data_IF_465364202252
#
_entry.id   IF_465364202252
#
_cell.length_a   1.000
_cell.length_b   1.000
_cell.length_c   1.000
_cell.angle_alpha   90.00
_cell.angle_beta   90.00
_cell.angle_gamma   90.00
#
_symmetry.space_group_name_H-M   'P 1'
#
loop_
_entity.id
_entity.type
_entity.pdbx_description
1 polymer ?
#
# COMPACT_ATOMS: atom_id res chain seq x y z
N UNK A 1 -10.64 -17.75 -5.26
CA UNK A 1 -8.79 -16.88 -4.69
C UNK A 1 -9.09 -16.12 -3.07
N UNK A 2 -8.11 -16.40 -2.52
CA UNK A 2 -7.84 -15.91 -1.35
C UNK A 2 -7.48 -14.64 -1.32
N UNK A 3 -7.90 -13.72 -0.13
CA UNK A 3 -7.44 -12.75 -0.04
C UNK A 3 -6.00 -12.87 1.18
N UNK A 4 -5.00 -12.45 1.15
CA UNK A 4 -4.13 -12.53 2.64
C UNK A 4 -3.86 -10.55 2.68
N UNK A 5 -3.99 -10.32 3.84
CA UNK A 5 -4.08 -9.18 4.71
C UNK A 5 -3.10 -9.45 5.30
N UNK A 6 -2.73 -8.52 5.73
CA UNK A 6 -1.43 -7.68 7.05
C UNK A 6 -2.00 -5.97 7.16
N UNK A 7 -1.42 -5.95 8.80
CA UNK A 7 -1.56 -4.37 9.59
C UNK A 7 -0.63 -4.63 10.65
N UNK A 8 -0.77 -3.73 11.20
CA UNK A 8 -0.22 -3.40 12.28
C UNK A 8 -1.27 -3.68 13.55
N UNK A 9 -0.73 -4.27 14.35
CA UNK A 9 -2.23 -4.28 15.78
C UNK A 9 -2.57 -2.99 16.21
N UNK A 10 -4.13 -3.23 17.17
CA UNK A 10 -4.43 -2.21 17.49
C UNK A 10 -3.25 -1.84 18.63
N UNK A 11 -3.84 -0.37 18.90
CA UNK A 11 -3.31 0.61 19.91
C UNK A 11 -1.62 0.78 19.87
N UNK A 12 -1.67 0.84 18.62
CA UNK A 12 0.14 0.55 18.00
C UNK A 12 1.13 -0.26 19.16
N UNK A 13 0.53 -1.42 18.83
CA UNK A 13 1.34 -2.61 19.68
C UNK A 13 2.87 -2.94 19.20
N UNK A 14 2.90 -2.53 17.88
CA UNK A 14 4.53 -2.66 17.59
C UNK A 14 4.61 -4.17 16.83
N UNK A 15 3.78 -4.99 16.59
CA UNK A 15 3.58 -5.96 16.09
C UNK A 15 2.68 -6.18 14.69
N UNK A 16 3.35 -7.01 14.00
CA UNK A 16 3.09 -7.89 12.69
C UNK A 16 1.67 -8.69 12.47
N UNK A 17 0.48 -8.40 12.37
CA UNK A 17 -0.33 -9.37 12.48
C UNK A 17 -0.95 -9.51 10.69
N UNK A 18 -1.57 -10.83 10.58
CA UNK A 18 -2.62 -10.88 9.27
C UNK A 18 -3.69 -11.94 9.62
N UNK A 19 -4.38 -11.32 8.44
CA UNK A 19 -5.97 -12.28 8.46
C UNK A 19 -5.67 -13.00 6.77
N UNK A 20 -6.20 -13.92 7.12
CA UNK A 20 -7.29 -14.31 5.10
C UNK A 20 -8.24 -14.32 5.19
N UNK A 21 -9.16 -14.23 4.08
CA UNK A 21 -10.17 -14.39 3.49
C UNK A 21 -10.64 -14.79 2.53
N UNK A 22 -10.95 -16.13 2.57
CA UNK A 22 -11.68 -17.77 1.55
C UNK A 22 -12.14 -17.02 0.47
N UNK A 23 -13.27 -15.97 0.33
CA UNK A 23 -13.91 -15.51 -0.57
C UNK A 23 -15.07 -15.53 0.30
N UNK A 24 -15.48 -16.27 1.12
CA UNK A 24 -16.57 -16.40 2.40
C UNK A 24 -16.50 -15.81 3.98
N UNK A 25 -15.52 -16.45 4.63
CA UNK A 25 -15.12 -16.38 5.52
C UNK A 25 -13.80 -15.68 6.14
N UNK A 26 -13.45 -15.35 6.96
CA UNK A 26 -12.12 -14.62 7.70
C UNK A 26 -12.22 -15.72 8.69
N UNK A 27 -10.55 -15.74 8.83
CA UNK A 27 -9.95 -16.89 9.29
C UNK A 27 -9.72 -16.21 10.83
N UNK A 28 -9.55 -15.44 11.01
CA UNK A 28 -9.21 -14.51 12.40
C UNK A 28 -7.50 -14.23 12.19
N UNK A 29 -7.70 -13.03 13.18
CA UNK A 29 -6.36 -12.10 12.99
C UNK A 29 -5.15 -13.64 14.11
N UNK A 30 -3.54 -13.36 13.20
CA UNK A 30 -3.06 -14.32 13.46
C UNK A 30 -1.43 -12.99 13.34
N UNK A 31 -0.56 -13.03 14.66
CA UNK A 31 0.52 -12.99 14.72
C UNK A 31 1.37 -13.45 13.94
N UNK A 32 2.20 -12.47 13.33
CA UNK A 32 3.46 -12.68 13.08
C UNK A 32 4.46 -13.07 13.61
N UNK A 33 5.00 -13.82 13.82
CA UNK A 33 6.19 -14.89 15.32
C UNK A 33 7.42 -13.51 14.91
N UNK A 34 7.87 -12.82 16.40
CA UNK A 34 9.35 -11.97 16.56
C UNK A 34 9.50 -10.92 15.29
N UNK A 35 8.36 -10.69 14.90
CA UNK A 35 7.73 -9.50 13.74
C UNK A 35 7.85 -7.83 14.54
N UNK A 36 8.92 -7.14 14.60
CA UNK A 36 8.53 -5.83 15.17
C UNK A 36 8.09 -4.61 14.54
N UNK A 37 7.22 -3.77 14.07
CA UNK A 37 6.98 -3.27 12.96
C UNK A 37 6.43 -1.63 13.47
N UNK A 38 6.97 -1.17 13.08
CA UNK A 38 5.95 0.44 12.40
C UNK A 38 5.36 1.00 11.14
N UNK A 39 5.05 1.87 11.00
CA UNK A 39 3.54 2.66 9.79
C UNK A 39 3.04 1.06 9.43
N UNK A 40 2.23 1.22 8.34
CA UNK A 40 1.37 0.58 7.65
C UNK A 40 2.82 -0.51 6.82
N UNK A 41 2.16 -1.87 6.55
CA UNK A 41 3.09 -2.80 6.26
C UNK A 41 2.56 -2.80 4.50
N UNK A 42 3.44 -3.59 3.88
CA UNK A 42 3.39 -3.80 2.27
C UNK A 42 3.35 -5.36 2.13
N UNK A 43 2.81 -5.95 1.61
CA UNK A 43 2.11 -7.20 1.16
C UNK A 43 2.31 -7.66 -0.54
N UNK A 44 3.52 -8.55 -0.99
CA UNK A 44 3.33 -8.98 -2.40
C UNK A 44 3.55 -10.19 -2.53
N UNK A 45 3.45 -11.42 -3.55
CA UNK A 45 3.89 -12.58 -3.92
C UNK A 45 5.10 -12.24 -4.97
N UNK A 46 5.75 -13.04 -4.54
CA UNK A 46 7.20 -13.45 -5.63
C UNK A 46 8.22 -14.37 -5.71
N UNK A 47 8.32 -14.76 -6.55
CA UNK A 47 9.17 -16.24 -6.30
C UNK A 47 8.26 -17.35 -5.73
N UNK A 48 7.20 -17.17 -6.01
CA UNK A 48 5.94 -18.25 -5.01
C UNK A 48 6.24 -18.34 -3.09
N UNK A 49 6.75 -17.32 -2.86
CA UNK A 49 6.87 -16.67 -1.80
C UNK A 49 6.03 -15.51 -1.50
N UNK A 50 5.38 -15.20 0.13
CA UNK A 50 4.60 -13.90 0.22
C UNK A 50 5.58 -13.42 1.10
N UNK A 51 5.99 -12.27 0.90
CA UNK A 51 6.75 -11.16 1.53
C UNK A 51 6.04 -10.10 1.91
N UNK A 52 6.04 -9.49 3.20
CA UNK A 52 6.16 -8.44 3.98
C UNK A 52 7.14 -7.94 4.29
N UNK A 53 6.71 -6.20 3.63
CA UNK A 53 7.56 -5.46 3.99
C UNK A 53 7.10 -4.56 4.83
N UNK A 54 7.89 -4.01 6.23
CA UNK A 54 7.87 -2.66 6.72
C UNK A 54 8.90 -1.85 7.47
N UNK A 55 8.50 -1.09 7.94
CA UNK A 55 9.71 -0.07 9.00
C UNK A 55 9.67 -1.15 10.43
N UNK A 56 10.63 -0.91 10.84
CA UNK A 56 11.56 -1.58 11.83
C UNK A 56 10.16 -1.11 13.12
N UNK A 57 10.12 -2.15 14.50
CA UNK A 57 9.77 -1.11 15.72
C UNK A 57 10.48 0.14 16.44
N UNK A 58 9.14 0.96 16.43
CA UNK A 58 10.04 2.07 17.15
C UNK A 58 10.56 3.20 15.61
N UNK A 59 10.73 3.47 14.87
CA UNK A 59 10.91 3.89 14.03
C UNK A 59 11.95 3.87 13.69
N UNK A 60 12.36 2.90 13.36
CA UNK A 60 14.24 2.57 13.78
C UNK A 60 14.70 3.33 12.20
N UNK A 61 14.11 3.55 11.13
CA UNK A 61 14.61 4.17 9.76
C UNK A 61 14.76 3.12 9.14
N UNK A 62 14.84 1.60 9.19
CA UNK A 62 15.36 0.84 8.22
C UNK A 62 13.88 -0.27 7.77
N UNK A 63 14.15 -0.46 6.45
CA UNK A 63 13.52 -1.26 5.78
C UNK A 63 13.76 -2.90 6.43
N UNK A 64 12.76 -4.00 6.50
CA UNK A 64 12.51 -5.07 7.32
C UNK A 64 11.89 -5.58 6.37
N UNK A 65 11.85 -7.18 6.41
CA UNK A 65 11.00 -8.17 5.79
C UNK A 65 10.79 -9.53 6.12
N UNK A 66 9.90 -9.90 6.04
CA UNK A 66 9.63 -11.35 6.59
C UNK A 66 9.10 -12.32 5.22
N UNK A 67 9.28 -13.32 5.27
CA UNK A 67 8.65 -14.29 4.18
C UNK A 67 7.98 -15.72 4.77
N UNK A 68 7.30 -15.72 4.02
CA UNK A 68 6.33 -17.05 3.89
C UNK A 68 6.22 -17.98 2.59
N UNK A 69 5.62 -19.72 2.86
CA UNK A 69 5.51 -19.95 1.26
C UNK A 69 3.89 -20.43 1.64
N UNK A 70 3.43 -20.79 2.82
CA UNK A 70 2.40 -21.27 2.92
C UNK A 70 1.26 -20.18 3.92
N UNK A 71 1.58 -18.74 3.65
CA UNK A 71 1.36 -17.80 4.37
C UNK A 71 0.27 -17.92 5.88
N UNK A 72 1.44 -19.25 6.74
CA UNK A 72 1.22 -19.16 7.98
C UNK A 72 2.54 -19.61 9.01
N UNK A 73 3.35 -19.93 7.98
CA UNK A 73 5.10 -20.10 8.74
C UNK A 73 5.78 -19.03 8.05
N UNK A 74 6.76 -18.50 8.67
CA UNK A 74 7.49 -17.63 8.66
C UNK A 74 8.61 -17.65 9.23
N UNK A 75 9.58 -17.45 8.15
CA UNK A 75 11.06 -17.52 8.20
C UNK A 75 11.99 -16.71 9.37
N UNK A 76 10.89 -15.26 9.64
CA UNK A 76 11.77 -14.16 10.73
C UNK A 76 12.21 -13.42 9.96
N UNK A 77 11.87 -11.94 10.56
CA UNK A 77 12.51 -10.93 10.19
C UNK A 77 13.87 -10.65 9.73
N UNK A 78 14.17 -9.42 8.28
CA UNK A 78 15.41 -10.13 8.37
C UNK A 78 15.58 -8.22 7.35
N UNK A 79 16.39 -7.61 7.33
CA UNK A 79 16.47 -6.21 7.22
C UNK A 79 17.50 -6.12 6.07
N UNK A 80 16.79 -5.02 5.28
CA UNK A 80 17.05 -4.95 3.57
C UNK A 80 18.21 -4.25 3.81
N UNK A 81 19.62 -4.59 3.53
CA UNK A 81 21.11 -3.72 3.85
C UNK A 81 21.11 -2.76 2.73
N UNK A 82 21.49 -1.50 3.64
CA UNK A 82 21.92 -0.37 3.32
C UNK A 82 20.98 0.43 3.07
N UNK A 83 19.29 -0.07 3.44
CA UNK A 83 17.71 0.70 2.89
C UNK A 83 17.60 1.51 4.66
N UNK A 84 17.32 2.65 4.17
CA UNK A 84 17.18 3.74 5.13
C UNK A 84 15.51 4.23 5.02
N UNK A 85 14.85 4.18 5.22
CA UNK A 85 13.30 4.60 5.22
C UNK A 85 12.37 5.08 6.33
N UNK A 86 11.36 5.82 6.08
CA UNK A 86 10.73 6.46 6.89
C UNK A 86 9.36 5.94 6.14
N UNK A 87 8.18 6.24 7.44
CA UNK A 87 6.81 6.17 6.78
C UNK A 87 6.30 4.36 6.14
N UNK A 88 5.26 4.13 5.34
CA UNK A 88 5.20 3.09 5.00
C UNK A 88 5.67 2.61 3.00
N UNK A 89 6.13 1.10 3.12
CA UNK A 89 7.12 1.14 1.73
C UNK A 89 5.51 -0.05 0.72
N UNK A 90 6.13 0.31 -0.07
CA UNK A 90 5.20 -0.11 -1.20
C UNK A 90 6.26 -1.15 -2.35
N UNK A 91 5.65 -2.54 -2.17
CA UNK A 91 6.20 -3.37 -3.07
C UNK A 91 5.59 -3.12 -3.94
N UNK A 92 6.05 -3.94 -5.17
CA UNK A 92 5.73 -4.05 -6.94
C UNK A 92 6.54 -4.79 -7.50
N UNK A 93 5.91 -5.76 -8.18
CA UNK A 93 7.09 -6.96 -9.21
C UNK A 93 7.14 -6.49 -10.82
N UNK A 94 8.06 -5.97 -10.99
CA UNK A 94 8.46 -5.18 -12.26
C UNK A 94 9.47 -6.30 -13.18
N UNK A 95 9.24 -6.91 -14.58
CA UNK A 95 9.77 -7.82 -15.21
C UNK A 95 10.48 -8.73 -14.35
N UNK A 96 10.09 -9.34 -13.63
CA UNK A 96 10.56 -10.52 -12.69
C UNK A 96 11.68 -9.87 -11.55
N UNK A 97 11.70 -8.51 -11.41
CA UNK A 97 11.96 -8.12 -9.84
C UNK A 97 11.26 -7.45 -9.33
N UNK A 98 11.67 -7.82 -7.74
CA UNK A 98 10.35 -7.29 -6.45
C UNK A 98 11.37 -6.10 -6.37
N UNK A 99 10.48 -4.80 -6.38
CA UNK A 99 10.91 -3.62 -6.21
C UNK A 99 10.07 -2.94 -5.12
N UNK A 100 10.90 -2.35 -3.85
CA UNK A 100 10.29 -1.75 -2.99
C UNK A 100 10.56 -0.51 -2.64
N UNK A 101 9.45 0.56 -2.81
CA UNK A 101 9.73 2.14 -2.86
C UNK A 101 9.51 2.45 -1.95
N UNK A 102 10.08 3.57 -1.17
CA UNK A 102 9.87 3.97 0.39
C UNK A 102 9.93 5.87 -0.01
N UNK A 103 9.84 6.40 1.33
CA UNK A 103 10.76 7.86 1.65
C UNK A 103 12.02 7.36 2.28
N UNK A 104 12.82 8.22 1.91
CA UNK A 104 13.87 8.29 2.26
C UNK A 104 14.19 8.52 3.69
N UNK A 105 15.34 7.87 4.75
CA UNK A 105 15.31 7.94 5.93
C UNK A 105 15.44 9.19 6.47
N UNK A 106 14.76 9.67 7.87
CA UNK A 106 14.59 10.98 8.33
C UNK A 106 13.70 11.82 8.07
N UNK A 107 12.43 11.46 6.90
CA UNK A 107 11.45 12.30 6.17
C UNK A 107 12.40 12.63 5.37
N UNK A 108 13.44 12.42 4.67
CA UNK A 108 13.96 13.32 3.84
C UNK A 108 13.27 13.61 2.52
N UNK A 109 12.30 13.56 2.18
CA UNK A 109 11.37 14.23 1.64
C UNK A 109 11.25 13.88 -0.21
N UNK A 110 12.15 12.80 -0.03
CA UNK A 110 12.26 12.22 -1.36
C UNK A 110 12.05 10.40 -1.96
N UNK A 111 11.67 9.88 -2.99
CA UNK A 111 11.06 9.08 -3.04
C UNK A 111 12.47 7.81 -3.28
N UNK A 112 12.46 7.11 -2.59
CA UNK A 112 13.92 6.15 -3.05
C UNK A 112 12.91 4.69 -2.96
N UNK A 113 13.79 3.72 -3.73
CA UNK A 113 13.54 2.37 -4.25
C UNK A 113 14.88 1.62 -4.10
N UNK A 114 14.31 -0.26 -3.56
CA UNK A 114 15.81 -0.97 -3.28
C UNK A 114 15.23 -2.29 -4.00
N UNK A 115 15.68 -2.78 -4.89
CA UNK A 115 15.15 -4.06 -6.00
C UNK A 115 15.89 -4.94 -5.43
N UNK A 116 15.15 -6.44 -5.43
CA UNK A 116 15.61 -7.41 -5.14
C UNK A 116 15.29 -8.75 -6.42
N UNK A 117 16.35 -9.49 -6.91
CA UNK A 117 16.69 -9.92 -8.23
C UNK A 117 15.93 -11.68 -7.97
N UNK A 118 16.01 -11.80 -6.57
CA UNK A 118 15.62 -13.10 -6.24
C UNK A 118 17.00 -13.90 -5.39
N UNK A 119 17.58 -13.05 -5.55
CA UNK A 119 19.63 -13.96 -4.93
C UNK A 119 19.84 -12.50 -3.56
N UNK A 120 19.73 -11.02 -4.32
CA UNK A 120 20.72 -10.25 -3.88
C UNK A 120 19.68 -8.84 -4.01
N UNK A 121 19.99 -8.17 -2.93
CA UNK A 121 19.43 -6.71 -3.08
C UNK A 121 20.42 -5.64 -3.84
N UNK A 122 20.03 -4.88 -4.55
CA UNK A 122 20.70 -4.11 -5.65
C UNK A 122 21.44 -3.13 -5.12
N UNK A 123 20.46 -2.24 -3.95
CA UNK A 123 20.38 -1.37 -3.52
C UNK A 123 19.89 -0.33 -3.44
N UNK A 124 19.83 0.88 -2.42
CA UNK A 124 18.88 1.63 -2.50
C UNK A 124 19.29 3.13 -3.46
N UNK A 125 18.10 3.29 -4.28
CA UNK A 125 18.48 4.09 -5.77
C UNK A 125 17.32 5.34 -5.41
N UNK A 126 17.32 6.91 -6.16
CA UNK A 126 16.67 7.43 -5.70
C UNK A 126 15.79 7.88 -6.77
N UNK A 127 14.53 7.76 -6.88
CA UNK A 127 13.91 8.44 -7.91
C UNK A 127 14.05 10.18 -8.34
N UNK A 128 14.29 10.13 -9.38
CA UNK A 128 15.09 11.76 -9.88
C UNK A 128 13.95 12.62 -9.32
N UNK A 129 13.70 13.99 -9.05
CA UNK A 129 12.71 15.06 -8.96
C UNK A 129 11.42 14.24 -8.44
N UNK A 130 11.81 13.68 -7.74
CA UNK A 130 10.13 13.34 -7.03
C UNK A 130 10.44 13.54 -5.55
N UNK A 131 9.05 13.98 -5.02
CA UNK A 131 9.39 14.68 -3.61
C UNK A 131 8.09 14.31 -2.52
N UNK A 132 8.16 13.49 -2.05
CA UNK A 132 7.01 12.54 -1.08
C UNK A 132 6.98 12.86 -0.32
N UNK A 133 5.93 13.43 0.92
CA UNK A 133 5.39 12.91 1.85
C UNK A 133 4.26 11.32 2.07
N UNK A 134 4.94 10.81 3.34
CA UNK A 134 3.74 9.59 3.79
C UNK A 134 4.74 8.62 2.85
N UNK A 135 3.70 7.11 2.85
CA UNK A 135 3.94 6.14 1.93
C UNK A 135 3.48 6.35 0.55
N UNK A 136 4.56 5.69 -0.28
CA UNK A 136 3.98 5.43 -1.91
C UNK A 136 2.72 4.35 -1.97
N UNK A 137 2.39 4.57 -3.19
CA UNK A 137 1.46 3.15 -3.94
C UNK A 137 2.26 2.91 -5.43
N UNK A 138 3.23 1.98 -5.56
CA UNK A 138 3.48 1.54 -6.59
C UNK A 138 2.27 0.18 -7.10
N UNK A 139 1.93 0.53 -8.88
CA UNK A 139 1.34 -0.84 -9.49
C UNK A 139 1.72 -0.83 -10.65
N UNK A 140 1.49 -1.85 -11.68
CA UNK A 140 1.82 -1.71 -12.86
C UNK A 140 0.23 -1.68 -13.95
N UNK A 141 0.08 -0.84 -14.29
CA UNK A 141 -0.64 -0.50 -15.23
C UNK A 141 -1.23 -1.47 -16.22
N UNK A 142 -2.59 -1.79 -17.04
CA UNK A 142 -2.64 -2.15 -18.31
C UNK A 142 -1.58 -1.71 -19.03
N UNK A 143 -0.79 -1.47 -19.42
CA UNK A 143 0.14 -1.19 -20.61
C UNK A 143 1.99 -1.84 -20.28
N UNK A 144 1.69 -2.27 -19.15
CA UNK A 144 3.07 -1.99 -18.34
C UNK A 144 4.03 -1.58 -18.00
N UNK A 145 2.98 -0.12 -17.81
CA UNK A 145 4.11 1.26 -17.11
C UNK A 145 3.69 1.02 -15.40
N UNK A 146 4.83 1.30 -15.27
CA UNK A 146 5.11 1.28 -13.96
C UNK A 146 4.49 2.76 -13.51
N UNK A 147 3.43 2.75 -11.89
CA UNK A 147 3.09 4.13 -12.09
C UNK A 147 3.50 4.04 -10.16
N UNK A 148 3.87 4.92 -9.59
CA UNK A 148 3.84 5.21 -8.21
C UNK A 148 3.32 6.16 -7.89
N UNK A 149 2.43 6.15 -7.54
CA UNK A 149 1.65 7.23 -6.68
C UNK A 149 1.79 7.86 -5.33
N UNK A 150 1.79 8.96 -4.94
CA UNK A 150 2.16 9.58 -3.34
C UNK A 150 1.85 10.93 -3.01
N UNK A 151 2.02 11.20 -1.81
CA UNK A 151 1.18 12.91 -1.43
C UNK A 151 2.64 13.75 -2.01
N UNK A 152 2.73 14.91 -2.23
CA UNK A 152 3.44 15.59 -2.60
C UNK A 152 4.41 15.78 -1.22
N UNK A 153 5.95 16.62 -1.58
CA UNK A 153 6.50 16.90 -0.45
C UNK A 153 6.10 18.05 0.25
N UNK A 154 5.82 17.63 1.93
CA UNK A 154 5.96 18.70 2.82
C UNK A 154 4.09 18.92 3.18
N UNK A 155 4.01 17.54 2.87
CA UNK A 155 2.47 17.33 3.14
C UNK A 155 1.38 17.97 2.41
N UNK A 156 2.04 18.44 1.10
CA UNK A 156 1.12 19.20 0.47
C UNK A 156 -0.19 19.39 0.35
N UNK A 157 -0.84 18.12 0.67
CA UNK A 157 -1.97 17.60 0.54
C UNK A 157 -2.63 17.30 -0.96
N UNK A 158 -1.74 17.34 -2.09
CA UNK A 158 -2.09 16.61 -3.24
C UNK A 158 -1.65 15.50 -3.74
N UNK A 159 -2.34 14.92 -4.37
CA UNK A 159 -1.82 13.09 -5.41
C UNK A 159 -0.81 13.96 -6.67
N UNK A 160 -0.06 13.01 -6.42
CA UNK A 160 0.96 13.02 -7.68
C UNK A 160 1.30 11.78 -7.84
N UNK A 161 1.91 11.30 -8.90
CA UNK A 161 2.35 10.62 -9.42
C UNK A 161 4.09 10.69 -10.50
N UNK A 162 4.56 9.29 -10.51
CA UNK A 162 5.68 9.55 -11.59
C UNK A 162 5.97 7.78 -12.08
N UNK A 163 6.11 7.96 -13.11
CA UNK A 163 6.17 6.66 -14.20
C UNK A 163 7.61 6.15 -14.66
N UNK A 164 7.11 5.00 -14.89
CA UNK A 164 8.84 4.07 -15.58
C UNK A 164 7.70 2.92 -16.22
N UNK A 165 8.96 2.62 -17.77
CA UNK A 165 8.47 1.98 -18.56
C UNK A 165 9.22 0.89 -17.57
N UNK A 166 10.37 0.83 -17.50
CA UNK A 166 11.66 -0.37 -17.38
C UNK A 166 11.90 -0.38 -15.57
N UNK A 167 11.30 0.69 -14.83
CA UNK A 167 12.03 0.62 -13.57
C UNK A 167 12.91 1.00 -13.20
N UNK A 168 13.54 1.94 -14.44
CA UNK A 168 14.78 2.77 -14.11
C UNK A 168 14.96 4.28 -14.79
N UNK A 169 14.20 4.54 -15.88
CA UNK A 169 13.97 5.53 -16.50
C UNK A 169 12.85 5.96 -15.74
N UNK A 170 12.88 7.36 -15.45
CA UNK A 170 11.80 8.14 -14.88
C UNK A 170 11.27 9.45 -15.63
N UNK A 171 9.98 9.64 -16.01
CA UNK A 171 9.15 10.76 -16.76
C UNK A 171 8.81 11.79 -15.83
N UNK A 172 9.51 12.03 -14.45
CA UNK A 172 9.27 12.91 -13.77
C UNK A 172 7.89 12.94 -13.18
N UNK A 173 7.90 13.81 -11.87
CA UNK A 173 7.08 13.79 -11.52
C UNK A 173 5.29 14.95 -11.65
N UNK A 174 4.34 13.77 -11.80
CA UNK A 174 2.99 14.68 -12.37
C UNK A 174 1.95 15.03 -11.13
N UNK A 175 1.20 15.74 -11.25
CA UNK A 175 0.16 15.86 -10.35
C UNK A 175 -1.08 15.40 -10.68
N UNK A 176 -2.11 14.91 -10.06
CA UNK A 176 -2.98 14.30 -10.38
C UNK A 176 -4.13 15.78 -10.50
N UNK A 177 -4.71 16.29 -10.86
CA UNK A 177 -5.37 17.37 -11.38
C UNK A 177 -6.71 16.93 -10.57
N UNK A 178 -7.02 18.08 -9.55
CA UNK A 178 -8.22 18.51 -8.36
C UNK A 178 -8.49 17.10 -7.33
N UNK A 179 -7.11 16.31 -6.76
CA UNK A 179 -7.25 15.80 -6.04
C UNK A 179 -6.79 15.82 -4.61
N UNK A 180 -7.44 16.17 -3.52
CA UNK A 180 -6.84 16.50 -2.59
C UNK A 180 -6.63 14.95 -1.66
N UNK A 181 -5.85 14.92 -0.90
CA UNK A 181 -5.48 13.69 -0.19
C UNK A 181 -4.09 13.75 1.64
N UNK A 182 -5.36 13.16 2.05
CA UNK A 182 -3.77 12.96 3.11
C UNK A 182 -3.73 11.53 3.44
N UNK A 183 -2.65 11.12 4.04
CA UNK A 183 -2.15 9.76 4.33
C UNK A 183 -1.18 9.47 3.34
N UNK A 184 -1.40 8.22 3.18
CA UNK A 184 -0.63 7.10 1.76
C UNK A 184 -2.27 6.80 0.89
N UNK A 185 -1.79 6.62 -0.13
CA UNK A 185 -2.73 6.07 -1.82
C UNK A 185 -2.56 4.65 -1.64
N UNK A 186 -3.98 4.17 -2.16
CA UNK A 186 -3.49 2.78 -2.28
C UNK A 186 -4.28 2.60 -4.09
N UNK A 187 -2.91 2.10 -5.01
CA UNK A 187 -3.32 1.99 -6.81
C UNK A 187 -3.68 0.68 -6.90
N UNK A 188 -5.06 0.44 -7.83
CA UNK A 188 -5.12 -0.73 -8.28
C UNK A 188 -5.43 -0.85 -9.95
N UNK A 189 -5.54 -1.61 -10.97
CA UNK A 189 -5.81 -1.90 -11.81
C UNK A 189 -7.25 -2.73 -12.24
N UNK A 190 -8.27 -1.99 -12.46
CA UNK A 190 -9.98 -2.55 -12.43
C UNK A 190 -9.41 -3.75 -13.34
N UNK A 191 -10.68 -4.12 -13.96
CA UNK A 191 -10.86 -5.29 -14.50
C UNK A 191 -10.92 -4.72 -16.01
N UNK A 192 -11.49 -3.59 -16.23
CA UNK A 192 -11.51 -2.70 -17.23
C UNK A 192 -10.15 -2.13 -18.29
N UNK A 193 -9.07 -2.95 -17.31
CA UNK A 193 -7.67 -1.50 -17.10
C UNK A 193 -7.54 -0.49 -16.78
N UNK A 194 -8.63 0.32 -16.51
CA UNK A 194 -8.11 1.83 -15.22
C UNK A 194 -7.54 1.86 -14.10
N UNK A 195 -6.63 2.87 -13.90
CA UNK A 195 -5.97 2.92 -12.57
C UNK A 195 -7.56 3.25 -11.90
N UNK A 196 -7.24 3.18 -10.96
CA UNK A 196 -7.72 3.50 -9.77
C UNK A 196 -6.95 3.82 -8.60
N UNK A 197 -7.19 5.15 -7.75
CA UNK A 197 -6.11 4.97 -6.63
C UNK A 197 -6.94 5.95 -5.78
N UNK A 198 -7.19 5.17 -4.49
CA UNK A 198 -7.83 5.30 -3.40
C UNK A 198 -7.31 6.19 -2.26
N UNK A 199 -7.81 6.87 -1.68
CA UNK A 199 -6.81 7.43 -0.57
C UNK A 199 -8.01 8.11 0.25
N UNK A 200 -7.64 9.01 1.53
CA UNK A 200 -8.36 9.71 2.71
C UNK A 200 -8.61 11.02 2.09
N UNK A 201 -9.73 11.65 2.19
CA UNK A 201 -9.75 13.35 1.38
C UNK A 201 -8.85 14.23 2.32
N UNK A 202 -8.66 15.03 1.97
CA UNK A 202 -7.78 16.03 1.87
C UNK A 202 -7.51 16.91 3.47
N UNK A 203 -7.40 17.12 4.64
CA UNK A 203 -7.46 17.27 5.68
C UNK A 203 -7.37 16.63 6.47
N UNK A 204 -7.54 15.22 6.68
CA UNK A 204 -8.36 14.06 7.25
C UNK A 204 -9.62 13.83 7.23
N UNK A 205 -10.35 14.31 6.12
CA UNK A 205 -11.74 14.60 6.29
C UNK A 205 -12.73 13.05 6.76
N UNK A 206 -11.87 11.97 7.38
CA UNK A 206 -12.36 11.36 7.36
C UNK A 206 -13.21 10.53 6.49
N UNK A 207 -13.22 10.54 5.18
CA UNK A 207 -13.83 9.77 4.31
C UNK A 207 -12.51 9.08 2.90
N UNK A 208 -13.71 8.30 2.63
CA UNK A 208 -12.85 7.29 1.37
C UNK A 208 -13.13 8.44 -0.07
N UNK A 209 -12.21 8.50 -0.67
CA UNK A 209 -12.26 9.09 -1.95
C UNK A 209 -11.58 8.05 -3.11
N UNK A 210 -11.46 8.15 -4.00
CA UNK A 210 -11.06 7.71 -5.00
C UNK A 210 -10.79 8.33 -6.37
N UNK A 211 -9.72 8.14 -7.47
CA UNK A 211 -9.57 8.74 -8.70
C UNK A 211 -9.83 7.91 -9.71
N UNK A 212 -10.04 7.70 -10.68
CA UNK A 212 -9.82 7.11 -12.09
C UNK A 212 -9.09 7.64 -13.20
N UNK A 213 -8.36 6.67 -14.04
CA UNK A 213 -7.85 6.94 -15.15
C UNK A 213 -7.45 5.80 -16.49
N UNK A 214 -8.57 5.68 -17.31
CA UNK A 214 -8.35 4.77 -18.24
C UNK A 214 -6.90 5.58 -19.34
N UNK A 215 -6.22 6.00 -19.52
CA UNK A 215 -4.88 6.05 -20.14
C UNK A 215 -3.40 6.84 -19.55
N UNK A 216 -3.66 6.71 -18.14
CA UNK A 216 -2.74 7.29 -17.33
C UNK A 216 -2.63 8.51 -17.13
N UNK A 217 -3.22 8.82 -17.82
CA UNK A 217 -2.67 10.54 -17.85
C UNK A 217 -3.76 11.57 -18.18
N UNK A 218 -4.72 11.11 -18.39
CA UNK A 218 -6.35 11.79 -18.12
C UNK A 218 -6.98 11.07 -16.74
N UNK A 219 -7.20 12.09 -15.68
CA UNK A 219 -8.40 11.67 -14.57
C UNK A 219 -9.62 12.21 -14.83
N UNK A 220 -10.55 11.64 -14.25
CA UNK A 220 -12.04 11.61 -14.28
C UNK A 220 -12.53 12.72 -13.20
N UNK A 221 -11.58 12.55 -12.32
CA UNK A 221 -11.89 13.80 -10.86
C UNK A 221 -12.18 12.68 -10.06
N UNK A 222 -11.89 13.40 -8.97
CA UNK A 222 -12.15 12.43 -7.25
C UNK A 222 -13.81 12.22 -7.10
N UNK A 223 -14.02 11.18 -6.70
CA UNK A 223 -15.37 10.67 -6.38
C UNK A 223 -15.24 9.69 -4.90
N UNK A 224 -16.02 10.32 -4.37
CA UNK A 224 -16.37 10.08 -2.35
C UNK A 224 -16.96 8.49 -2.97
N UNK A 225 -15.76 7.48 -2.14
CA UNK A 225 -17.09 6.17 -1.84
C UNK A 225 -18.39 6.31 -0.79
N UNK A 226 -18.96 6.14 -1.32
CA UNK A 226 -20.54 6.51 -0.59
C UNK A 226 -20.62 6.28 1.12
N UNK A 227 -20.87 6.60 1.94
CA UNK A 227 -21.17 5.72 3.22
C UNK A 227 -20.10 5.07 4.04
N UNK A 228 -18.49 5.00 3.46
CA UNK A 228 -17.21 4.54 4.05
C UNK A 228 -16.39 5.75 4.87
N UNK A 229 -16.45 5.46 5.93
CA UNK A 229 -16.02 6.87 6.92
C UNK A 229 -14.06 5.76 7.01
N UNK A 230 -13.34 6.51 6.96
CA UNK A 230 -11.88 5.76 7.23
C UNK A 230 -10.63 6.57 7.63
N UNK A 231 -10.13 6.25 8.37
CA UNK A 231 -8.52 7.06 8.82
C UNK A 231 -7.26 6.25 8.56
N UNK A 232 -6.58 6.54 8.44
CA UNK A 232 -4.90 6.05 7.71
C UNK A 232 -5.01 5.59 5.84
N UNK A 233 -4.09 5.17 5.53
CA UNK A 233 -3.96 4.77 4.29
C UNK A 233 -5.02 3.81 3.82
N UNK A 234 -5.77 3.56 2.54
CA UNK A 234 -6.43 2.36 2.41
C UNK A 234 -5.65 1.23 2.35
N UNK A 235 -5.91 -0.04 1.49
CA UNK A 235 -5.74 -1.06 0.64
C UNK A 235 -6.56 -1.52 -0.22
N UNK A 236 -6.27 -1.51 -1.90
CA UNK A 236 -7.02 -1.88 -2.69
C UNK A 236 -6.48 -2.91 -3.48
N UNK A 237 -7.56 -3.96 -3.74
CA UNK A 237 -7.36 -5.26 -4.31
C UNK A 237 -8.22 -6.06 -5.33
N UNK A 238 -7.90 -6.34 -6.01
CA UNK A 238 -8.93 -6.74 -7.43
C UNK A 238 -8.97 -8.38 -7.04
N UNK A 239 -9.93 -9.06 -6.61
CA UNK A 239 -10.60 -10.32 -6.86
C UNK A 239 -11.58 -10.88 -7.66
N UNK A 240 -11.63 -10.66 -8.87
CA UNK A 240 -13.26 -10.32 -9.04
C UNK A 240 -14.14 -9.05 -8.88
N UNK A 241 -14.03 -8.73 -7.64
CA UNK A 241 -14.71 -7.85 -6.83
C UNK A 241 -13.74 -7.07 -6.02
N UNK A 242 -13.47 -5.70 -6.45
CA UNK A 242 -13.03 -4.68 -6.04
C UNK A 242 -13.14 -4.83 -4.74
N UNK A 243 -12.18 -4.68 -3.66
CA UNK A 243 -11.76 -4.69 -2.22
C UNK A 243 -10.99 -4.21 -1.63
N UNK A 244 -11.76 -2.51 -1.18
CA UNK A 244 -10.98 -1.39 -0.64
C UNK A 244 -10.93 -1.90 0.98
N UNK A 245 -10.16 -2.04 1.65
CA UNK A 245 -9.43 -2.53 3.10
C UNK A 245 -9.16 -0.93 3.91
N UNK A 246 -9.37 -0.76 5.21
CA UNK A 246 -9.45 0.46 6.14
C UNK A 246 -9.34 0.30 7.35
N UNK A 247 -8.54 1.28 7.90
CA UNK A 247 -9.48 1.29 9.15
C UNK A 247 -10.38 2.05 9.70
N UNK A 248 -11.49 2.56 10.43
CA UNK A 248 -12.71 2.96 10.11
C UNK A 248 -12.20 4.57 10.90
N UNK A 249 -12.93 5.39 10.68
CA UNK A 249 -13.46 6.65 10.98
C UNK A 249 -12.79 7.56 12.12
N UNK A 250 -12.49 8.20 12.40
CA UNK A 250 -11.72 8.52 14.03
C UNK A 250 -11.09 7.29 14.71
N UNK A 251 -10.07 7.07 13.99
CA UNK A 251 -8.66 6.06 14.23
C UNK A 251 -9.74 4.89 15.74
N UNK A 252 -10.77 4.50 15.05
CA UNK A 252 -11.35 3.32 15.84
C UNK A 252 -10.49 2.09 15.68
N UNK A 253 -9.94 2.00 15.39
CA UNK A 253 -8.69 0.87 15.75
C UNK A 253 -9.38 -0.63 15.04
N UNK A 254 -10.31 -0.57 14.25
CA UNK A 254 -10.86 -1.67 13.66
C UNK A 254 -10.48 -1.50 12.19
N UNK A 255 -10.94 -2.98 11.68
CA UNK A 255 -10.41 -3.32 9.97
C UNK A 255 -11.87 -3.16 9.48
N UNK A 256 -11.95 -2.43 8.61
CA UNK A 256 -13.21 -1.99 7.51
C UNK A 256 -12.87 -2.66 6.29
N UNK A 257 -13.98 -2.96 5.58
CA UNK A 257 -13.60 -2.75 4.09
C UNK A 257 -14.78 -2.77 3.19
N UNK A 258 -15.16 -1.81 1.92
CA UNK A 258 -16.24 -1.31 1.59
C UNK A 258 -15.61 -2.32 -0.22
N UNK A 259 -16.74 -2.98 -0.71
CA UNK A 259 -16.82 -3.66 -1.88
C UNK A 259 -17.31 -2.81 -3.34
N UNK A 260 -16.80 -3.53 -4.23
CA UNK A 260 -17.33 -2.66 -5.57
C UNK A 260 -17.73 -3.47 -6.46
N UNK A 261 -18.37 -4.31 -6.87
CA UNK A 261 -19.14 -4.97 -7.94
C UNK A 261 -19.43 -4.80 -9.17
N UNK A 262 -18.78 -3.24 -9.54
CA UNK A 262 -18.34 -3.33 -11.25
C UNK A 262 -19.68 -2.32 -11.19
N UNK A 263 -20.70 -1.94 -10.70
CA UNK A 263 -21.86 -1.10 -10.66
C UNK A 263 -21.97 0.16 -9.76
N UNK A 264 -21.54 -1.04 -8.54
CA UNK A 264 -22.26 -0.20 -7.13
C UNK A 264 -21.16 -0.31 -5.80
N UNK A 265 -21.13 0.55 -5.29
CA UNK A 265 -20.62 0.17 -3.80
C UNK A 265 -21.59 -0.57 -3.24
N UNK A 266 -21.30 -1.69 -2.48
CA UNK A 266 -21.78 -2.32 -0.95
C UNK A 266 -22.09 -2.37 0.20
N UNK A 267 -21.59 -1.25 0.58
CA UNK A 267 -21.14 -0.74 1.85
C UNK A 267 -19.84 -1.64 2.80
N UNK A 268 -19.57 -0.57 3.57
CA UNK A 268 -18.82 -0.75 4.49
C UNK A 268 -19.00 -2.13 5.33
N UNK A 269 -18.16 -2.91 5.57
CA UNK A 269 -18.30 -4.10 6.59
C UNK A 269 -17.10 -4.43 7.06
N UNK A 270 -17.09 -4.22 8.83
CA UNK A 270 -16.48 -4.64 9.53
C UNK A 270 -15.69 -6.47 9.32
N UNK A 271 -14.25 -6.57 10.02
CA UNK A 271 -13.50 -7.76 9.81
C UNK A 271 -13.74 -7.88 11.37
N UNK A 272 -14.77 -8.73 11.60
CA UNK A 272 -14.87 -8.97 13.26
C UNK A 272 -13.42 -9.93 13.97
N UNK A 273 -12.90 -9.16 14.72
CA UNK A 273 -12.10 -9.39 16.14
C UNK A 273 -10.69 -9.37 15.32
N UNK A 274 -10.82 -7.92 14.72
CA UNK A 274 -9.48 -7.87 14.12
C UNK A 274 -9.45 -5.98 14.66
N UNK A 275 -8.09 -5.91 15.75
CA UNK A 275 -7.49 -4.63 15.70
C UNK A 275 -6.47 -4.14 15.29
N UNK A 276 -6.77 -2.66 14.63
CA UNK A 276 -5.60 -2.18 13.32
C UNK A 276 -5.19 -1.01 14.46
N UNK A 277 -4.07 -0.10 14.00
CA UNK A 277 -2.68 0.96 13.86
C UNK A 277 -2.62 0.93 12.31
N UNK A 278 -2.36 2.01 11.57
CA UNK A 278 -2.18 2.64 10.72
C UNK A 278 -2.69 1.73 9.59
N UNK A 279 -2.41 2.18 8.16
CA UNK A 279 -2.87 0.89 6.98
C UNK A 279 -3.08 -0.57 7.01
N UNK A 280 -3.96 -0.89 6.30
CA UNK A 280 -3.59 -2.64 5.82
C UNK A 280 -2.98 -2.68 4.75
N UNK A 281 -2.09 -3.66 4.33
CA UNK A 281 -2.17 -4.19 3.14
C UNK A 281 -2.25 -5.39 2.41
N UNK A 282 -2.97 -5.69 1.54
CA UNK A 282 -3.75 -6.83 1.03
C UNK A 282 -3.12 -7.11 -0.27
N UNK A 283 -2.94 -8.95 -0.54
CA UNK A 283 -2.79 -9.29 -2.04
C UNK A 283 -3.37 -10.55 -2.24
N UNK A 284 -3.61 -10.57 -3.01
CA UNK A 284 -4.21 -12.11 -3.69
C UNK A 284 -3.22 -13.46 -3.55
N UNK A 285 -3.64 -13.91 -3.06
CA UNK A 285 -3.20 -15.22 -2.08
C UNK A 285 -2.92 -16.72 -3.53
#
# INVERSE_FOLDING_TARGET
>A
MSIFMAHQGSGDDGQLWYDTFDGETWAGDQQVPDTGMSESPSVVSYGGLIYLFHQGYGDDGQLWYNTSFDGKTWVGDQQVPNTGMSESPSAVVVNGLLYVFHQGSGDDGQLWYNTFDGNTWLGDQQVPNTGISGGPSAVIGADGTLYVFHQGSGYDGQLWYNTSPDGQTWNGDRQVPDTGMSGHPSAVVGADGALQVFHQGYGQDGQLWYNTSFDGQTWVGDQQVPGTGMSEGPSAVLDGVLYVFHQGSGEDGQLWYNTFDGQTWLGDRQVQNTGMSAGPSAVLG
#
